data_IF_925365233478
#
_entry.id   IF_925365233478
#
_cell.length_a   1.000
_cell.length_b   1.000
_cell.length_c   1.000
_cell.angle_alpha   90.00
_cell.angle_beta   90.00
_cell.angle_gamma   90.00
#
_symmetry.space_group_name_H-M   'P 1'
#
loop_
_entity.id
_entity.type
_entity.pdbx_description
1 polymer ?
#
# COMPACT_ATOMS: atom_id res chain seq x y z
N UNK A 1 -3.99 -15.01 -0.17
CA UNK A 1 -2.98 -14.72 -1.54
C UNK A 1 -2.09 -13.50 -1.11
N UNK A 2 -0.87 -13.98 -1.80
CA UNK A 2 0.62 -12.95 -1.32
C UNK A 2 0.66 -11.99 -2.51
N UNK A 3 1.03 -10.66 -2.18
CA UNK A 3 1.06 -9.62 -3.21
C UNK A 3 2.21 -9.47 -2.82
N UNK A 4 3.17 -9.74 -4.31
CA UNK A 4 4.61 -9.21 -4.11
C UNK A 4 4.84 -7.93 -5.14
N UNK A 5 6.06 -7.38 -4.25
CA UNK A 5 6.75 -6.34 -4.99
C UNK A 5 7.74 -6.96 -5.87
N UNK A 6 7.31 -6.22 -7.12
CA UNK A 6 8.41 -6.12 -7.83
C UNK A 6 9.06 -4.67 -8.54
N UNK A 7 10.51 -4.52 -8.60
CA UNK A 7 11.13 -3.16 -9.13
C UNK A 7 11.55 -3.85 -10.63
N UNK A 8 10.94 -2.94 -11.44
CA UNK A 8 11.58 -3.13 -13.31
C UNK A 8 11.59 -1.73 -13.60
N UNK A 9 13.09 -1.33 -14.06
CA UNK A 9 13.79 -0.48 -14.31
C UNK A 9 13.59 1.35 -13.51
N UNK A 10 13.71 0.66 -12.26
CA UNK A 10 13.11 2.01 -11.29
C UNK A 10 11.91 2.47 -11.18
N UNK A 11 10.56 1.40 -11.68
CA UNK A 11 9.18 1.38 -11.21
C UNK A 11 9.06 0.47 -10.11
N UNK A 12 8.13 0.76 -9.56
CA UNK A 12 7.47 -0.33 -8.59
C UNK A 12 6.34 -1.19 -8.73
N UNK A 13 5.88 -2.25 -8.96
CA UNK A 13 4.90 -3.08 -9.45
C UNK A 13 4.73 -3.78 -8.03
N UNK A 14 3.30 -3.60 -8.00
CA UNK A 14 2.78 -5.12 -7.51
C UNK A 14 1.94 -6.16 -8.33
N UNK A 15 2.45 -7.31 -7.90
CA UNK A 15 1.96 -8.34 -8.80
C UNK A 15 1.11 -9.24 -7.74
N UNK A 16 -0.04 -8.81 -7.88
CA UNK A 16 -1.75 -9.67 -7.21
C UNK A 16 -2.13 -10.68 -8.22
N UNK A 17 -2.55 -11.53 -7.32
CA UNK A 17 -3.25 -13.07 -8.25
C UNK A 17 -4.44 -12.19 -8.55
N UNK A 18 -5.43 -11.34 -8.04
CA UNK A 18 -6.55 -11.43 -8.73
C UNK A 18 -6.25 -10.00 -9.72
N UNK A 19 -5.19 -8.57 -9.88
CA UNK A 19 -5.45 -7.44 -10.24
C UNK A 19 -4.36 -8.04 -10.94
N UNK A 20 -3.35 -8.49 -11.70
CA UNK A 20 -2.11 -9.02 -12.03
C UNK A 20 -1.05 -7.99 -11.66
N UNK A 21 -0.04 -7.73 -12.36
CA UNK A 21 0.64 -6.43 -12.27
C UNK A 21 0.42 -4.97 -12.24
N UNK A 22 0.50 -4.48 -11.10
CA UNK A 22 -0.42 -3.14 -11.50
C UNK A 22 1.34 -2.75 -10.63
N UNK A 23 1.16 -1.26 -11.84
CA UNK A 23 2.11 -0.11 -11.34
C UNK A 23 2.13 0.97 -10.09
N UNK A 24 2.77 0.73 -9.27
CA UNK A 24 2.46 1.76 -8.04
C UNK A 24 3.35 3.14 -8.17
N UNK A 25 2.40 3.94 -8.00
CA UNK A 25 2.60 5.12 -7.53
C UNK A 25 2.84 6.20 -6.29
N UNK A 26 3.65 6.96 -5.82
CA UNK A 26 3.25 7.35 -4.47
C UNK A 26 2.07 7.96 -4.49
N UNK A 27 1.56 8.30 -3.43
CA UNK A 27 0.18 8.61 -3.22
C UNK A 27 0.06 10.33 -2.95
N UNK A 28 -0.21 11.65 -3.50
CA UNK A 28 0.40 12.70 -2.81
C UNK A 28 -0.77 13.24 -2.32
N UNK A 29 -2.45 12.73 -2.04
CA UNK A 29 -3.11 13.18 -1.71
C UNK A 29 -4.52 11.79 -1.15
N UNK A 30 -4.92 11.34 -0.24
CA UNK A 30 -6.01 10.41 -0.30
C UNK A 30 -7.16 10.84 0.56
N UNK A 31 -8.19 10.44 0.25
CA UNK A 31 -9.60 10.37 1.14
C UNK A 31 -10.07 9.27 1.21
N UNK A 32 -11.26 9.37 2.31
CA UNK A 32 -12.14 8.50 3.01
C UNK A 32 -12.72 7.42 2.18
N UNK A 33 -12.50 6.58 1.99
CA UNK A 33 -12.96 4.94 0.77
C UNK A 33 -12.22 5.18 -0.45
N UNK A 34 -11.14 5.89 -0.31
CA UNK A 34 -10.17 5.78 -1.54
C UNK A 34 -9.32 3.70 -1.23
N UNK A 35 -9.21 2.93 -2.16
CA UNK A 35 -8.57 2.38 -1.92
C UNK A 35 -6.95 2.83 -2.50
N UNK A 36 -5.93 1.76 -1.55
CA UNK A 36 -4.91 2.31 -1.68
C UNK A 36 -4.07 0.93 -1.39
N UNK A 37 -2.48 1.07 -1.97
CA UNK A 37 -1.30 -0.18 -1.74
C UNK A 37 -0.59 0.26 -0.53
N UNK A 38 -0.72 -0.42 0.41
CA UNK A 38 -0.05 -0.28 1.90
C UNK A 38 1.39 -1.14 2.18
N UNK A 39 2.50 -0.48 1.58
CA UNK A 39 3.54 -1.23 1.78
C UNK A 39 4.19 -1.21 3.25
N UNK A 40 3.61 -2.59 3.17
CA UNK A 40 4.69 -2.89 4.91
C UNK A 40 6.22 -2.10 5.15
N UNK A 41 6.48 -1.37 5.75
CA UNK A 41 7.66 -0.98 6.04
C UNK A 41 8.87 -2.08 6.62
N UNK A 42 8.50 -3.22 7.09
CA UNK A 42 9.62 -4.55 7.07
C UNK A 42 9.21 -5.50 5.74
N UNK A 43 8.82 -5.03 5.06
CA UNK A 43 9.15 -6.03 3.84
C UNK A 43 10.80 -6.01 3.57
N UNK A 44 11.43 -4.45 3.73
CA UNK A 44 12.51 -5.02 3.27
C UNK A 44 13.74 -6.43 3.97
N UNK A 45 12.99 -6.65 5.52
CA UNK A 45 14.19 -7.12 6.23
C UNK A 45 13.75 -8.54 6.19
N UNK A 46 12.76 -9.33 5.39
CA UNK A 46 12.86 -10.32 5.39
C UNK A 46 11.45 -11.07 6.41
N UNK A 47 10.76 -10.47 7.34
CA UNK A 47 9.72 -10.46 7.84
C UNK A 47 8.55 -10.98 6.93
N UNK A 48 7.26 -11.54 8.14
CA UNK A 48 6.49 -12.20 7.20
C UNK A 48 5.76 -10.83 7.32
N UNK A 49 5.26 -10.09 5.65
CA UNK A 49 4.94 -8.77 5.68
C UNK A 49 3.30 -9.02 5.05
N UNK A 50 2.13 -8.19 4.93
CA UNK A 50 1.39 -7.75 4.84
C UNK A 50 1.06 -6.96 3.75
N UNK A 51 2.27 -6.43 2.87
CA UNK A 51 1.88 -5.24 1.80
C UNK A 51 0.53 -5.78 1.35
N UNK A 52 -0.38 -4.59 0.78
CA UNK A 52 -1.83 -4.95 0.55
C UNK A 52 -2.56 -3.90 0.01
N UNK A 53 -3.30 -4.28 -0.44
CA UNK A 53 -5.00 -3.13 -0.84
C UNK A 53 -5.63 -3.43 0.62
N UNK A 54 -5.86 -1.96 0.67
CA UNK A 54 -6.68 -1.54 1.75
C UNK A 54 -7.61 -0.21 1.33
N UNK A 55 -8.47 0.04 2.16
CA UNK A 55 -9.19 1.31 1.94
C UNK A 55 -9.31 2.05 3.26
N UNK A 56 -9.15 3.58 3.04
CA UNK A 56 -9.12 4.19 3.88
C UNK A 56 -10.34 4.61 4.55
N UNK A 57 -10.33 4.86 5.85
CA UNK A 57 -11.61 4.57 7.12
C UNK A 57 -11.28 5.54 7.82
N UNK A 58 -10.33 6.46 7.78
CA UNK A 58 -10.85 7.25 8.56
C UNK A 58 -9.11 8.27 8.18
N UNK A 59 -9.22 9.66 8.45
CA UNK A 59 -8.29 11.00 8.36
C UNK A 59 -8.01 11.33 9.64
N UNK A 60 -6.80 11.36 10.58
CA UNK A 60 -7.19 12.28 11.34
C UNK A 60 -5.47 13.09 11.53
N UNK A 61 -5.97 14.51 10.98
CA UNK A 61 -4.52 15.12 10.82
C UNK A 61 -3.51 14.31 9.68
N UNK A 62 -1.95 13.88 10.04
CA UNK A 62 -1.11 13.22 8.79
C UNK A 62 -1.42 11.80 9.06
N UNK A 63 -2.44 11.02 10.23
CA UNK A 63 -2.71 9.42 10.16
C UNK A 63 -3.67 9.33 9.67
N UNK A 64 -3.31 8.28 8.70
CA UNK A 64 -4.60 7.72 7.87
C UNK A 64 -4.76 6.28 8.09
N UNK A 65 -5.99 6.18 8.63
CA UNK A 65 -6.56 4.47 9.17
C UNK A 65 -6.91 3.41 8.23
N UNK A 66 -6.59 2.47 8.01
CA UNK A 66 -6.71 1.80 7.25
C UNK A 66 -7.85 0.44 7.71
N UNK A 67 -8.53 -0.11 6.62
CA UNK A 67 -9.61 -1.13 7.03
C UNK A 67 -8.95 -1.80 7.79
N UNK A 68 -7.95 -2.33 7.56
CA UNK A 68 -7.16 -3.67 8.13
C UNK A 68 -6.80 -3.35 9.82
N UNK A 69 -6.87 -1.68 10.33
CA UNK A 69 -7.11 -1.63 11.58
C UNK A 69 -5.19 -0.57 11.51
N UNK A 70 -4.49 -0.71 10.23
CA UNK A 70 -3.47 -0.10 10.34
C UNK A 70 -3.05 1.03 10.25
N UNK A 71 -2.42 1.90 10.80
CA UNK A 71 -2.55 3.60 10.84
C UNK A 71 -1.20 3.68 9.89
N UNK A 72 -1.36 4.11 9.38
CA UNK A 72 -0.27 5.16 8.11
C UNK A 72 0.10 6.72 7.82
N UNK A 73 0.99 7.01 7.56
CA UNK A 73 0.90 8.41 6.78
C UNK A 73 1.19 7.91 5.54
N UNK A 74 0.52 8.91 4.91
CA UNK A 74 0.80 9.01 3.26
C UNK A 74 1.77 8.83 2.51
N UNK A 75 3.23 8.85 2.77
CA UNK A 75 4.09 8.17 2.33
C UNK A 75 4.62 6.62 2.23
N UNK A 76 3.52 6.25 2.89
CA UNK A 76 3.49 4.70 3.33
C UNK A 76 2.63 4.40 1.94
N UNK A 77 1.95 4.82 1.53
CA UNK A 77 0.76 4.69 0.52
C UNK A 77 1.15 5.07 -0.98
N UNK A 78 0.43 3.93 -1.66
CA UNK A 78 1.07 3.94 -3.51
C UNK A 78 -0.36 3.95 -4.04
N UNK A 79 -0.71 4.10 -4.71
CA UNK A 79 -1.91 3.98 -6.00
C UNK A 79 -1.68 2.86 -7.03
#
# INVERSE_FOLDING_TARGET
METKLIKINGNLFADDDERGLVHLYPLKKVAVGDEVFWIDPCYWVGHEHTSRWAKVTNIIGEIIELDNGTEVTIDELYW
#
